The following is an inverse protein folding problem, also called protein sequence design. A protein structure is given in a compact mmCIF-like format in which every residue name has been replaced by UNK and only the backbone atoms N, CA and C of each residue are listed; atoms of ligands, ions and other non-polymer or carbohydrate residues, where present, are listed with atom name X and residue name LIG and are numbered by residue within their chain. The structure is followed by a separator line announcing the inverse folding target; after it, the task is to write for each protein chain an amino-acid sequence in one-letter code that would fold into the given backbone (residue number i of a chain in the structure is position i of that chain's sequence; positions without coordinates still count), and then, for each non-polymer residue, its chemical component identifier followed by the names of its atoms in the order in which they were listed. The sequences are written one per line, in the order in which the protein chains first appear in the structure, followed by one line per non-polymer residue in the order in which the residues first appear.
data_IF_955671138100
#
_entry.id   IF_955671138100
#
_cell.length_a   1.000
_cell.length_b   1.000
_cell.length_c   1.000
_cell.angle_alpha   90.00
_cell.angle_beta   90.00
_cell.angle_gamma   90.00
#
_symmetry.space_group_name_H-M   'P 1'
#
loop_
_entity.id
_entity.type
_entity.pdbx_description
1 polymer ?
#
# COMPACT_ATOMS: atom_id res chain seq x y z
N UNK A 1 -27.52 33.45 -12.18
CA UNK A 1 -27.02 32.51 -11.63
C UNK A 1 -25.34 31.82 -11.50
N UNK A 2 -25.37 33.23 -10.91
CA UNK A 2 -23.47 32.84 -10.78
C UNK A 2 -23.02 33.54 -9.24
N UNK A 3 -24.25 33.80 -8.55
CA UNK A 3 -23.48 34.12 -6.87
C UNK A 3 -24.01 32.87 -6.19
N UNK A 4 -24.07 31.79 -6.35
CA UNK A 4 -24.48 30.47 -5.60
C UNK A 4 -23.25 29.73 -5.60
N UNK A 5 -21.79 29.97 -6.25
CA UNK A 5 -20.58 28.82 -6.76
C UNK A 5 -19.78 29.73 -5.52
N UNK A 6 -19.85 30.67 -4.81
CA UNK A 6 -18.82 31.27 -4.16
C UNK A 6 -18.98 30.74 -2.45
N UNK A 7 -20.04 29.79 -2.08
CA UNK A 7 -20.32 29.46 -0.70
C UNK A 7 -20.03 28.30 -0.81
N UNK A 8 -19.78 27.16 -1.67
CA UNK A 8 -19.39 26.15 -1.42
C UNK A 8 -17.96 25.81 -1.53
N UNK A 9 -17.19 25.96 -0.56
CA UNK A 9 -16.08 26.00 0.00
C UNK A 9 -15.25 25.04 -1.15
N UNK A 10 -14.02 25.43 -1.63
CA UNK A 10 -13.34 24.54 -2.66
C UNK A 10 -12.18 23.44 -2.53
N UNK A 11 -13.33 22.46 -1.76
CA UNK A 11 -13.49 21.30 -1.23
C UNK A 11 -12.80 20.07 -2.34
N UNK A 12 -11.76 20.96 -3.50
CA UNK A 12 -11.49 19.96 -4.72
C UNK A 12 -11.10 18.92 -4.19
N UNK A 13 -11.28 17.67 -3.75
CA UNK A 13 -10.82 16.83 -3.36
C UNK A 13 -10.02 15.95 -4.48
N UNK A 14 -8.37 16.05 -4.05
CA UNK A 14 -7.49 15.58 -5.22
C UNK A 14 -7.56 14.11 -4.08
N UNK A 15 -7.87 12.72 -5.16
CA UNK A 15 -7.93 11.34 -4.74
C UNK A 15 -7.28 10.89 -3.71
N UNK A 16 -6.20 11.78 -3.07
CA UNK A 16 -5.35 11.14 -2.12
C UNK A 16 -5.37 11.88 -0.42
N UNK A 17 -6.32 13.00 -0.94
CA UNK A 17 -6.06 14.74 0.17
C UNK A 17 -7.71 14.36 1.03
N UNK A 18 -7.45 14.30 1.80
CA UNK A 18 -8.84 14.48 2.35
C UNK A 18 -8.48 16.02 3.14
N UNK A 19 -9.85 16.67 2.64
CA UNK A 19 -9.82 17.98 3.70
C UNK A 19 -10.22 18.09 4.72
N UNK A 20 -9.39 18.68 5.81
CA UNK A 20 -9.98 18.78 7.39
C UNK A 20 -10.84 19.99 7.19
N UNK A 21 -12.54 19.96 7.89
CA UNK A 21 -13.46 21.14 7.78
C UNK A 21 -14.00 21.24 9.21
N UNK A 22 -13.28 20.82 10.23
CA UNK A 22 -13.55 20.76 11.37
C UNK A 22 -12.49 20.67 12.28
N UNK A 23 -12.33 21.42 13.49
CA UNK A 23 -10.51 21.59 13.94
C UNK A 23 -10.95 20.95 15.23
N UNK A 24 -12.58 19.90 15.30
CA UNK A 24 -12.76 18.92 16.10
C UNK A 24 -11.92 17.64 16.15
N UNK A 25 -11.56 17.84 14.53
CA UNK A 25 -10.87 16.82 14.33
C UNK A 25 -9.66 16.27 14.96
N UNK A 26 -8.80 17.06 15.80
CA UNK A 26 -7.38 16.89 15.71
C UNK A 26 -7.63 16.04 17.30
N UNK A 27 -8.64 16.35 17.87
CA UNK A 27 -9.42 16.28 19.35
C UNK A 27 -9.85 14.47 19.10
N UNK A 28 -10.12 14.25 17.77
CA UNK A 28 -11.23 12.91 17.83
C UNK A 28 -10.06 11.64 16.81
N UNK A 29 -9.20 12.06 16.12
CA UNK A 29 -8.47 11.43 15.16
C UNK A 29 -6.98 11.17 15.55
N UNK A 30 -6.88 10.11 15.94
CA UNK A 30 -5.35 9.40 16.05
C UNK A 30 -5.15 8.51 15.03
N UNK A 31 -3.72 8.32 15.11
CA UNK A 31 -3.17 7.39 14.29
C UNK A 31 -3.19 7.87 12.37
N UNK A 32 -2.89 9.05 12.43
CA UNK A 32 -3.03 10.14 11.24
C UNK A 32 -2.44 10.88 10.91
N UNK A 33 -1.94 11.28 10.12
CA UNK A 33 -1.12 11.97 8.39
C UNK A 33 -2.00 13.39 8.27
N UNK A 34 -1.56 14.59 8.78
CA UNK A 34 -1.79 15.54 8.16
C UNK A 34 -1.00 16.44 7.30
N UNK A 35 -1.19 17.15 6.27
CA UNK A 35 -0.60 17.28 5.49
C UNK A 35 -0.99 19.32 5.56
N UNK A 36 -0.10 20.00 5.89
CA UNK A 36 -0.10 21.26 6.32
C UNK A 36 0.49 22.18 5.14
N UNK A 37 -0.82 22.84 4.42
CA UNK A 37 -0.09 23.92 3.39
C UNK A 37 -1.08 24.45 2.62
N UNK A 38 -1.34 25.34 1.62
CA UNK A 38 -1.53 26.76 1.37
C UNK A 38 -1.48 26.51 -0.22
N UNK A 39 -2.30 27.05 -1.24
CA UNK A 39 -2.68 27.22 -2.55
C UNK A 39 -1.70 28.41 -3.24
N UNK A 40 -1.46 29.14 -2.50
CA UNK A 40 -0.85 30.79 -2.36
C UNK A 40 0.76 30.51 -2.16
N UNK A 41 1.60 29.25 -1.45
CA UNK A 41 2.22 29.35 -1.44
C UNK A 41 3.42 28.15 -2.57
N UNK A 42 4.25 28.47 -3.10
CA UNK A 42 5.23 28.15 -4.36
C UNK A 42 5.75 26.82 -3.76
N UNK A 43 6.49 26.85 -2.45
CA UNK A 43 6.49 25.61 -2.20
C UNK A 43 6.26 24.33 -2.22
N UNK A 44 5.08 24.85 -0.74
CA UNK A 44 3.65 24.00 -0.71
C UNK A 44 3.09 23.56 -2.05
N UNK A 45 2.72 24.01 -3.22
CA UNK A 45 2.47 23.46 -4.26
C UNK A 45 3.52 22.15 -5.05
N UNK A 46 4.81 22.84 -5.15
CA UNK A 46 5.75 22.24 -5.16
C UNK A 46 6.19 20.70 -4.84
N UNK A 47 5.76 20.63 -3.34
CA UNK A 47 5.85 19.73 -2.34
C UNK A 47 4.52 18.75 -2.62
N UNK A 48 3.80 19.40 -2.49
CA UNK A 48 1.87 18.60 -2.96
C UNK A 48 2.34 18.01 -4.27
N UNK A 49 2.97 18.25 -5.03
CA UNK A 49 3.11 17.26 -6.60
C UNK A 49 4.15 16.05 -6.43
N UNK A 50 5.17 16.51 -5.45
CA UNK A 50 5.90 15.44 -5.09
C UNK A 50 4.82 14.09 -3.96
N UNK A 51 4.78 14.79 -2.89
CA UNK A 51 3.75 14.37 -1.95
C UNK A 51 2.19 13.51 -2.92
N UNK A 52 1.81 13.74 -3.59
CA UNK A 52 0.50 13.12 -4.48
C UNK A 52 0.96 12.18 -5.48
N UNK A 53 2.57 12.04 -5.71
CA UNK A 53 3.12 10.97 -6.59
C UNK A 53 3.38 10.02 -5.63
N UNK A 54 3.95 10.26 -4.28
CA UNK A 54 4.04 9.26 -3.14
C UNK A 54 2.62 8.43 -2.97
N UNK A 55 1.82 9.46 -2.65
CA UNK A 55 0.07 8.66 -2.65
C UNK A 55 -0.51 7.87 -3.39
N UNK A 56 -0.44 8.60 -4.40
CA UNK A 56 -1.11 8.01 -6.07
C UNK A 56 -0.03 6.52 -5.99
N UNK A 57 0.86 6.21 -5.85
CA UNK A 57 1.87 5.05 -6.38
C UNK A 57 1.65 3.79 -5.57
N UNK A 58 1.37 4.39 -4.38
CA UNK A 58 1.18 3.53 -3.18
C UNK A 58 -0.25 3.40 -2.66
N UNK A 59 -1.07 4.08 -3.39
CA UNK A 59 -2.96 4.08 -2.94
C UNK A 59 -3.07 4.59 -1.58
N UNK A 60 -2.53 5.37 -1.11
CA UNK A 60 -2.61 5.89 0.62
C UNK A 60 -3.74 7.44 0.61
N UNK A 61 -4.51 7.57 1.07
CA UNK A 61 -4.97 8.71 1.50
C UNK A 61 -4.32 9.94 2.94
N UNK A 62 -4.08 10.72 2.77
CA UNK A 62 -3.98 11.68 4.02
C UNK A 62 -4.85 13.18 3.84
N UNK A 63 -4.94 13.04 5.61
CA UNK A 63 -5.79 14.38 5.49
C UNK A 63 -5.04 16.01 5.19
N UNK A 64 -5.59 17.16 4.65
CA UNK A 64 -5.42 18.09 4.61
C UNK A 64 -5.73 18.92 4.95
N UNK A 65 -4.72 20.25 5.62
CA UNK A 65 -5.38 21.54 6.67
C UNK A 65 -4.95 22.21 5.53
N UNK A 66 -6.00 22.94 5.01
CA UNK A 66 -5.55 24.62 4.05
C UNK A 66 -5.65 25.75 5.54
N UNK A 67 -4.35 25.82 4.84
CA UNK A 67 -3.75 27.19 6.18
C UNK A 67 -4.14 28.51 5.94
N UNK A 68 -4.50 29.02 4.50
CA UNK A 68 -5.32 30.22 4.20
C UNK A 68 -6.35 29.79 4.37
N UNK A 69 -7.40 29.00 4.44
CA UNK A 69 -8.45 28.81 4.51
C UNK A 69 -8.69 28.83 6.12
N UNK A 70 -7.98 28.46 6.98
CA UNK A 70 -8.40 28.67 8.22
C UNK A 70 -7.56 29.69 9.16
N UNK A 71 -6.74 30.42 8.27
CA UNK A 71 -6.15 31.63 9.15
C UNK A 71 -6.65 32.43 10.69
N UNK A 72 -7.59 32.49 9.93
CA UNK A 72 -8.16 33.86 10.46
C UNK A 72 -9.51 33.39 11.64
N UNK A 73 -9.79 31.94 11.52
CA UNK A 73 -11.09 31.35 12.14
C UNK A 73 -10.13 31.30 13.54
N UNK A 74 -11.31 30.96 14.58
CA UNK A 74 -10.92 30.87 16.16
C UNK A 74 -10.20 29.52 16.39
N UNK A 75 -9.80 29.25 17.39
CA UNK A 75 -9.05 27.79 17.77
C UNK A 75 -8.08 27.93 16.66
N UNK A 76 -7.66 28.12 15.42
CA UNK A 76 -6.51 27.78 14.50
C UNK A 76 -4.98 27.66 14.83
N UNK A 77 -4.96 28.69 15.67
CA UNK A 77 -3.41 29.53 16.70
C UNK A 77 -3.31 28.16 17.55
N UNK A 78 -4.44 27.62 18.36
CA UNK A 78 -3.93 26.81 19.53
C UNK A 78 -3.50 25.38 18.31
N UNK A 79 -4.18 25.32 17.19
CA UNK A 79 -3.59 23.75 16.48
C UNK A 79 -2.56 24.18 16.01
N UNK A 80 -1.90 25.83 15.77
CA UNK A 80 -0.25 25.97 15.06
C UNK A 80 0.33 25.82 16.58
N UNK A 81 0.05 26.67 17.48
CA UNK A 81 0.97 26.03 18.60
C UNK A 81 1.32 24.51 19.15
N UNK A 82 0.04 23.56 19.26
CA UNK A 82 -0.22 22.97 19.79
C UNK A 82 0.65 21.65 18.84
N UNK A 83 0.74 21.83 17.46
CA UNK A 83 1.13 20.65 16.29
C UNK A 83 2.24 21.88 16.45
N UNK A 84 2.80 22.60 16.75
CA UNK A 84 4.11 23.60 16.47
C UNK A 84 4.41 23.53 14.94
N UNK A 85 3.57 24.04 14.37
CA UNK A 85 3.35 24.39 12.71
C UNK A 85 4.01 25.72 12.97
N UNK A 86 4.99 26.28 12.39
CA UNK A 86 5.79 27.25 12.39
C UNK A 86 6.07 27.40 10.80
N UNK A 87 6.29 26.94 9.68
CA UNK A 87 5.94 27.40 8.73
C UNK A 87 5.41 25.75 7.39
N UNK A 88 4.73 26.38 6.46
CA UNK A 88 4.12 25.04 5.47
C UNK A 88 5.57 25.33 4.08
N UNK A 89 5.49 24.23 3.61
CA UNK A 89 5.04 23.00 4.11
C UNK A 89 5.18 22.00 4.92
N UNK A 90 4.32 21.35 5.59
CA UNK A 90 5.01 20.35 6.67
C UNK A 90 4.18 19.27 6.53
N UNK A 91 4.46 17.97 7.21
CA UNK A 91 3.66 16.88 7.21
C UNK A 91 3.80 16.55 8.60
N UNK A 92 2.72 16.41 9.05
CA UNK A 92 2.57 15.42 11.10
C UNK A 92 1.93 14.60 11.11
N UNK A 93 2.55 13.26 11.44
CA UNK A 93 1.99 12.13 12.16
C UNK A 93 1.46 12.32 13.57
N UNK A 94 0.05 12.15 14.06
CA UNK A 94 -0.37 11.86 15.38
C UNK A 94 -0.52 10.34 15.26
N UNK A 95 0.01 9.82 16.27
CA UNK A 95 0.50 8.72 16.74
C UNK A 95 -0.78 7.89 17.58
N UNK A 96 -1.51 6.75 18.03
CA UNK A 96 -2.15 6.04 18.67
C UNK A 96 -2.26 6.44 19.98
N UNK A 97 -1.22 7.22 21.01
CA UNK A 97 -1.15 7.78 22.06
C UNK A 97 -1.24 9.45 21.98
N UNK A 98 -1.07 9.75 20.38
CA UNK A 98 -1.33 11.36 20.66
C UNK A 98 0.04 12.15 20.21
N UNK A 99 1.00 11.24 20.23
CA UNK A 99 2.28 12.22 20.79
C UNK A 99 2.71 12.18 18.99
N UNK A 100 3.38 13.37 18.40
CA UNK A 100 3.29 13.73 17.61
C UNK A 100 4.53 14.00 16.32
N UNK A 101 5.25 13.31 15.27
CA UNK A 101 6.04 13.20 14.55
C UNK A 101 5.91 14.39 13.09
N UNK A 102 7.27 15.00 13.05
CA UNK A 102 6.84 16.52 11.74
C UNK A 102 7.54 15.64 10.64
N UNK A 103 7.67 15.82 9.34
CA UNK A 103 7.89 16.30 8.88
C UNK A 103 8.69 16.90 8.38
N UNK A 104 10.08 17.28 7.86
CA UNK A 104 10.72 18.79 8.08
C UNK A 104 11.25 19.06 6.14
N UNK A 105 10.30 19.51 5.35
CA UNK A 105 10.39 19.72 4.20
C UNK A 105 12.21 20.57 4.04
N UNK A 106 12.88 19.72 3.17
CA UNK A 106 14.64 20.56 3.04
C UNK A 106 14.42 19.89 0.96
N UNK A 107 14.69 21.28 0.50
CA UNK A 107 15.10 21.41 -0.28
C UNK A 107 16.31 20.99 -0.44
N UNK A 108 17.44 21.18 0.26
CA UNK A 108 19.02 20.96 -0.45
C UNK A 108 19.01 19.50 -0.52
N UNK A 109 18.15 18.49 0.41
CA UNK A 109 18.98 16.73 0.95
C UNK A 109 18.32 15.98 -0.73
N UNK A 110 19.08 15.16 -0.64
CA UNK A 110 18.21 14.18 -1.85
C UNK A 110 17.11 13.47 -1.80
N UNK A 111 17.09 12.39 -2.85
CA UNK A 111 15.21 12.21 -3.21
C UNK A 111 14.35 12.77 -1.97
N UNK A 112 13.69 13.76 -2.64
CA UNK A 112 12.27 14.33 -1.68
C UNK A 112 11.22 12.90 -1.60
N UNK A 113 11.37 11.96 -3.08
CA UNK A 113 10.49 11.19 -2.84
C UNK A 113 10.59 9.81 -1.82
N UNK A 114 11.63 9.50 -1.49
CA UNK A 114 11.95 8.55 -0.57
C UNK A 114 12.15 8.80 0.91
N UNK A 115 12.13 10.52 1.02
CA UNK A 115 12.13 10.68 2.41
C UNK A 115 10.51 11.27 2.88
N UNK A 116 9.80 11.10 1.94
CA UNK A 116 8.42 11.05 2.21
C UNK A 116 8.21 9.63 2.30
N UNK A 117 8.18 8.70 1.57
CA UNK A 117 7.66 7.31 2.17
C UNK A 117 8.10 7.01 3.13
N UNK A 118 9.58 7.20 3.76
CA UNK A 118 10.04 6.44 4.70
C UNK A 118 9.19 7.15 5.94
N UNK A 119 8.87 8.67 6.17
CA UNK A 119 8.34 8.93 7.21
C UNK A 119 6.65 8.70 6.75
N UNK A 120 6.44 8.47 6.04
CA UNK A 120 4.94 8.04 5.87
C UNK A 120 4.86 6.15 6.29
N UNK A 121 5.56 5.71 6.42
CA UNK A 121 6.02 4.13 6.74
C UNK A 121 6.02 2.91 5.99
N UNK A 122 6.32 3.82 4.60
CA UNK A 122 5.72 3.11 3.41
C UNK A 122 6.79 2.14 2.73
N UNK A 123 8.69 1.68 3.99
CA UNK A 123 9.23 1.57 3.22
C UNK A 123 8.62 -0.64 3.82
N UNK A 124 7.33 -0.46 4.60
CA UNK A 124 6.91 -1.55 4.54
C UNK A 124 5.95 -2.05 3.63
N UNK A 125 5.50 -1.20 2.65
CA UNK A 125 4.60 -1.55 1.86
C UNK A 125 5.51 -2.42 0.59
N UNK A 126 6.55 -1.82 0.77
CA UNK A 126 7.49 -2.32 -0.31
C UNK A 126 7.85 -3.38 -0.10
N UNK A 127 7.69 -4.07 0.97
CA UNK A 127 7.96 -5.68 1.46
C UNK A 127 6.87 -6.25 1.11
N UNK A 128 5.78 -6.25 1.27
CA UNK A 128 4.46 -6.18 0.81
C UNK A 128 3.97 -6.49 -0.53
N UNK A 129 4.56 -5.81 -1.17
CA UNK A 129 4.37 -5.67 -2.73
C UNK A 129 5.51 -6.44 -3.73
N UNK A 130 6.40 -6.65 -2.93
CA UNK A 130 7.74 -7.95 -3.28
C UNK A 130 7.30 -9.12 -3.17
N UNK A 131 6.54 -9.40 -2.06
CA UNK A 131 5.76 -10.37 -1.26
C UNK A 131 4.60 -11.18 -2.31
N UNK A 132 3.43 -10.34 -2.65
CA UNK A 132 3.23 -10.17 -3.48
C UNK A 132 3.28 -10.79 -5.14
N UNK A 133 4.69 -9.99 -5.24
CA UNK A 133 4.86 -10.72 -6.78
C UNK A 133 5.32 -11.62 -6.74
N UNK A 134 6.34 -12.22 -5.90
CA UNK A 134 6.79 -13.49 -5.83
C UNK A 134 5.39 -14.74 -5.61
N UNK A 135 3.92 -14.16 -4.96
CA UNK A 135 3.34 -15.53 -5.38
C UNK A 135 2.55 -16.03 -6.86
N UNK A 136 2.65 -14.20 -7.26
CA UNK A 136 2.29 -14.43 -9.38
C UNK A 136 3.58 -15.06 -9.72
N UNK A 137 4.77 -15.31 -9.29
CA UNK A 137 5.63 -16.09 -9.74
C UNK A 137 5.57 -17.90 -9.71
N UNK A 138 5.62 -17.84 -8.19
CA UNK A 138 4.84 -19.29 -7.74
C UNK A 138 3.35 -19.73 -8.55
N UNK A 139 2.30 -18.86 -8.68
CA UNK A 139 1.51 -19.06 -9.78
C UNK A 139 1.99 -19.49 -11.13
N UNK A 140 2.35 -18.25 -11.88
CA UNK A 140 3.20 -18.76 -12.84
C UNK A 140 4.00 -20.16 -13.10
N UNK A 141 4.47 -20.34 -12.16
CA UNK A 141 5.41 -22.19 -12.29
C UNK A 141 4.47 -23.18 -12.16
N UNK A 142 3.31 -22.64 -11.21
CA UNK A 142 2.11 -24.19 -10.77
C UNK A 142 1.01 -24.03 -12.48
N UNK A 143 1.06 -23.10 -13.41
CA UNK A 143 0.44 -23.53 -14.13
C UNK A 143 1.28 -23.65 -15.11
N UNK A 144 2.60 -23.65 -15.14
CA UNK A 144 3.40 -23.80 -16.32
C UNK A 144 3.47 -25.79 -15.96
N UNK A 145 3.75 -25.66 -14.77
CA UNK A 145 3.51 -27.30 -14.33
C UNK A 145 2.08 -27.76 -14.99
N UNK A 146 1.38 -27.58 -14.73
CA UNK A 146 0.04 -28.13 -15.05
C UNK A 146 -0.05 -28.13 -16.55
N UNK A 147 0.05 -27.38 -17.59
CA UNK A 147 0.31 -27.41 -18.69
C UNK A 147 1.58 -28.46 -19.22
N UNK A 148 2.90 -28.59 -18.50
CA UNK A 148 3.52 -29.51 -18.72
C UNK A 148 3.11 -31.14 -18.44
N UNK A 149 2.59 -31.29 -17.64
CA UNK A 149 1.82 -32.60 -17.32
C UNK A 149 0.75 -32.83 -18.20
N UNK A 150 -0.61 -31.44 -18.59
CA UNK A 150 -1.12 -31.79 -19.64
C UNK A 150 -0.70 -32.21 -21.36
N UNK A 151 0.31 -31.83 -21.01
CA UNK A 151 0.80 -31.69 -22.27
C UNK A 151 1.67 -33.42 -22.87
N UNK A 152 2.26 -33.90 -21.68
CA UNK A 152 2.65 -34.68 -21.46
C UNK A 152 1.88 -36.02 -21.71
N UNK A 153 0.59 -36.00 -21.11
CA UNK A 153 -0.26 -37.23 -20.77
C UNK A 153 -0.93 -37.00 -22.59
N UNK A 154 -1.39 -35.87 -22.98
CA UNK A 154 -1.79 -35.98 -24.38
C UNK A 154 -0.79 -36.72 -25.42
N UNK A 155 -0.03 -36.38 -25.35
CA UNK A 155 1.39 -37.26 -26.15
C UNK A 155 1.68 -38.39 -25.54
N UNK A 156 1.16 -38.94 -24.66
CA UNK A 156 1.79 -40.25 -23.38
C UNK A 156 3.29 -40.75 -23.79
N UNK A 157 3.70 -38.85 -23.43
CA UNK A 157 5.17 -39.42 -22.64
C UNK A 157 5.49 -39.66 -21.51
N UNK A 158 6.19 -40.10 -21.02
CA UNK A 158 7.06 -40.59 -20.19
C UNK A 158 7.31 -38.82 -19.08
N UNK A 159 6.35 -39.64 -18.04
CA UNK A 159 6.62 -38.20 -16.62
C UNK A 159 7.39 -39.05 -15.91
N UNK A 160 8.42 -38.29 -15.35
CA UNK A 160 8.70 -38.30 -14.29
C UNK A 160 8.09 -37.58 -12.74
N UNK A 161 7.18 -38.68 -12.31
CA UNK A 161 6.28 -38.01 -11.24
C UNK A 161 7.04 -37.13 -9.97
N UNK A 162 7.77 -38.06 -9.78
CA UNK A 162 8.80 -37.65 -8.34
C UNK A 162 9.54 -35.95 -8.50
N UNK A 163 9.61 -36.12 -9.79
CA UNK A 163 10.27 -34.53 -9.83
C UNK A 163 9.41 -33.45 -9.91
N UNK A 164 7.87 -33.78 -10.70
CA UNK A 164 6.71 -32.67 -10.63
C UNK A 164 6.07 -32.86 -9.40
N UNK A 165 5.92 -33.91 -8.19
CA UNK A 165 5.68 -33.65 -7.01
C UNK A 165 6.52 -32.26 -6.78
N UNK A 166 7.90 -32.86 -6.17
CA UNK A 166 8.71 -32.05 -5.41
C UNK A 166 8.61 -30.57 -5.96
N UNK A 167 8.45 -30.54 -7.31
CA UNK A 167 8.41 -28.60 -7.81
C UNK A 167 7.25 -28.31 -7.62
N UNK A 168 6.00 -28.97 -7.25
CA UNK A 168 4.56 -28.23 -7.28
C UNK A 168 4.54 -28.35 -5.52
N UNK A 169 5.29 -29.40 -4.79
CA UNK A 169 5.72 -28.92 -3.22
C UNK A 169 6.23 -27.87 -2.74
N UNK A 170 7.18 -28.05 -3.55
CA UNK A 170 8.30 -26.60 -2.88
C UNK A 170 7.40 -24.98 -3.12
N UNK A 171 6.40 -24.98 -4.68
CA UNK A 171 5.76 -24.10 -4.74
C UNK A 171 5.05 -23.65 -4.30
N UNK A 172 4.13 -24.35 -3.38
CA UNK A 172 3.16 -24.50 -2.34
C UNK A 172 3.69 -24.13 -1.14
N UNK A 173 4.51 -24.67 -0.95
CA UNK A 173 5.36 -24.86 0.80
C UNK A 173 5.71 -22.81 0.75
N UNK A 174 6.62 -22.57 -0.42
CA UNK A 174 7.40 -21.27 -0.30
C UNK A 174 5.85 -19.99 -0.30
N UNK A 175 4.56 -20.16 -1.17
CA UNK A 175 3.52 -19.89 -1.48
C UNK A 175 2.63 -19.76 0.22
N UNK A 176 2.88 -20.73 1.06
CA UNK A 176 2.14 -20.33 2.20
C UNK A 176 3.21 -19.64 3.29
N UNK A 177 4.42 -20.18 3.05
CA UNK A 177 5.42 -19.00 3.41
C UNK A 177 5.64 -17.47 3.53
N UNK A 178 5.20 -17.25 2.50
CA UNK A 178 4.81 -15.93 2.20
C UNK A 178 3.29 -15.04 2.59
N UNK A 179 2.25 -15.98 2.69
CA UNK A 179 1.24 -15.54 3.46
C UNK A 179 1.70 -15.96 4.76
N UNK A 180 1.71 -16.50 5.81
CA UNK A 180 2.55 -16.22 6.83
C UNK A 180 3.23 -15.56 7.15
N UNK A 181 4.35 -15.16 6.57
CA UNK A 181 5.50 -13.66 6.25
C UNK A 181 4.62 -12.23 6.55
N UNK A 182 3.50 -12.21 5.49
CA UNK A 182 2.44 -11.12 5.02
C UNK A 182 2.00 -10.98 6.38
N UNK A 183 1.27 -12.17 6.89
CA UNK A 183 0.24 -12.03 7.82
C UNK A 183 1.04 -11.04 9.18
N UNK A 184 2.21 -12.01 9.89
CA UNK A 184 2.64 -11.45 10.42
C UNK A 184 3.41 -9.72 10.14
N UNK A 185 3.77 -9.58 9.45
CA UNK A 185 4.38 -8.42 8.77
C UNK A 185 2.66 -7.17 9.06
N UNK A 186 1.66 -7.65 8.08
CA UNK A 186 0.45 -6.47 8.72
C UNK A 186 0.26 -6.69 10.30
N UNK A 187 0.04 -7.68 10.77
CA UNK A 187 -0.08 -7.56 12.48
C UNK A 187 0.97 -6.49 13.08
N UNK A 188 2.28 -6.74 12.55
CA UNK A 188 3.07 -5.68 13.79
C UNK A 188 3.29 -4.46 13.30
N UNK A 189 2.95 -3.61 12.09
CA UNK A 189 2.26 -2.94 11.30
C UNK A 189 1.30 -2.32 11.89
N UNK A 190 -0.17 -2.89 12.31
CA UNK A 190 -1.49 -2.29 12.35
C UNK A 190 -1.28 -2.07 10.82
N UNK A 191 -1.17 -2.86 9.54
CA UNK A 191 -1.63 -2.43 8.43
C UNK A 191 -3.09 -3.31 8.33
N UNK A 192 -3.45 -2.71 6.81
CA UNK A 192 -4.82 -4.19 6.31
C UNK A 192 -3.92 -5.12 5.41
N UNK A 193 -4.16 -6.20 5.34
CA UNK A 193 -4.09 -7.43 4.65
C UNK A 193 -4.60 -7.37 3.13
N UNK A 194 -3.45 -7.95 2.74
CA UNK A 194 -3.98 -7.87 1.23
C UNK A 194 -4.98 -9.25 0.89
N UNK A 195 -6.10 -9.45 0.09
CA UNK A 195 -7.14 -10.48 -0.06
C UNK A 195 -6.79 -10.89 -1.39
N UNK A 196 -5.67 -10.24 -1.92
CA UNK A 196 -5.01 -10.69 -3.51
C UNK A 196 -4.21 -12.09 -2.95
N UNK A 197 -3.56 -11.58 -2.42
CA UNK A 197 -2.57 -12.58 -1.53
C UNK A 197 -3.13 -14.13 -1.01
N UNK A 198 -4.29 -14.21 -0.54
CA UNK A 198 -4.84 -14.99 -0.13
C UNK A 198 -5.49 -15.93 -0.96
N UNK A 199 -6.38 -15.17 -1.99
CA UNK A 199 -6.59 -16.08 -3.30
C UNK A 199 -5.70 -16.26 -4.54
N UNK A 200 -4.59 -15.99 -4.23
CA UNK A 200 -3.25 -16.76 -5.07
C UNK A 200 -2.70 -17.84 -4.52
N UNK A 201 -2.49 -17.89 -2.90
CA UNK A 201 -2.00 -18.74 -2.28
C UNK A 201 -3.56 -20.27 -2.45
N UNK A 202 -4.66 -19.79 -2.49
CA UNK A 202 -5.80 -20.43 -2.67
C UNK A 202 -5.44 -21.29 -4.16
N UNK A 203 -5.19 -20.51 -5.24
CA UNK A 203 -5.07 -20.80 -6.48
C UNK A 203 -3.99 -21.77 -6.51
N UNK A 204 -2.41 -21.42 -6.15
CA UNK A 204 -1.78 -22.50 -5.48
C UNK A 204 -1.42 -23.91 -5.49
N UNK A 205 -2.45 -23.60 -3.64
CA UNK A 205 -3.02 -24.96 -3.64
C UNK A 205 -4.16 -25.51 -4.54
N UNK A 206 -4.66 -25.36 -4.84
CA UNK A 206 -5.56 -26.04 -5.74
C UNK A 206 -4.89 -26.26 -7.00
N UNK A 207 -4.10 -26.03 -7.92
CA UNK A 207 -3.30 -26.12 -8.78
C UNK A 207 -2.62 -27.28 -8.35
N UNK A 208 -1.93 -27.44 -7.06
CA UNK A 208 -0.78 -28.61 -6.47
C UNK A 208 -1.82 -29.78 -6.38
N UNK A 209 -2.77 -29.91 -5.91
CA UNK A 209 -4.26 -31.12 -5.60
C UNK A 209 -4.43 -31.29 -7.38
N UNK A 210 -4.46 -30.68 -8.01
CA UNK A 210 -5.04 -30.59 -9.28
C UNK A 210 -3.33 -31.39 -10.48
N UNK A 211 -2.47 -30.51 -10.17
CA UNK A 211 -1.12 -31.71 -10.89
C UNK A 211 -0.97 -32.94 -9.90
N UNK A 212 -0.93 -33.23 -8.87
CA UNK A 212 -0.59 -34.09 -8.22
C UNK A 212 -1.99 -35.61 -8.88
N UNK A 213 -3.15 -35.30 -8.81
CA UNK A 213 -4.27 -36.23 -9.60
C UNK A 213 -4.27 -36.53 -10.90
N UNK A 214 -3.30 -35.59 -12.06
CA UNK A 214 -3.08 -35.61 -12.98
C UNK A 214 -2.00 -36.01 -13.44
N UNK A 215 -1.17 -36.07 -12.33
CA UNK A 215 0.14 -37.28 -12.44
C UNK A 215 -0.03 -38.70 -11.75
N UNK A 216 -1.09 -38.93 -10.80
CA UNK A 216 -1.31 -40.28 -10.45
C UNK A 216 -1.87 -41.00 -11.75
N UNK A 217 -2.45 -40.63 -12.34
CA UNK A 217 -3.78 -40.45 -13.41
C UNK A 217 -2.59 -41.06 -15.01
N UNK A 218 -1.78 -40.63 -14.80
CA UNK A 218 -0.33 -41.18 -15.55
C UNK A 218 -0.29 -42.56 -15.72
N UNK A 219 -0.36 -43.11 -16.46
CA UNK A 219 0.11 -44.63 -16.86
C UNK A 219 1.51 -44.69 -17.08
N UNK A 220 1.98 -46.05 -16.30
CA UNK A 220 3.44 -46.49 -17.54
C UNK A 220 3.28 -46.66 -18.63
N UNK A 221 3.64 -46.33 -19.66
CA UNK A 221 3.45 -47.00 -21.00
C UNK A 221 4.89 -47.80 -20.99
N UNK A 222 4.78 -49.27 -20.66
CA UNK A 222 5.87 -50.26 -20.99
C UNK A 222 5.98 -50.48 -21.94
#
# INVERSE_FOLDING_TARGET
MVLLQLITGYAKQKNHLTGIDNLEFFNTHLNTYIYFGRPTCIDCRNFEQYLLDVLSENNIQIFYFNTDYWRNREGTQDIYSRFGIDNVPQIIRIDLEGNISKYNYDQENGDLKDSIKHFLGLDGLKMIRYLELIEYICLVISISNFIAIGLALKKKKQIFKTMYFINNFGVVTISNLIIWTEGWYVDENNLSGSTMSFFLNFCNIALFILNNIMTINCKKTT
#
